data_IF_497532330500
#
_entry.id   IF_497532330500
#
_cell.length_a   1.000
_cell.length_b   1.000
_cell.length_c   1.000
_cell.angle_alpha   90.00
_cell.angle_beta   90.00
_cell.angle_gamma   90.00
#
_symmetry.space_group_name_H-M   'P 1'
#
loop_
_entity.id
_entity.type
_entity.pdbx_description
1 polymer ?
#
# COMPACT_ATOMS: atom_id res chain seq x y z
N UNK A 1 14.55 1.41 -6.02
CA UNK A 1 14.46 2.23 -4.96
C UNK A 1 14.44 3.51 -5.15
N UNK A 2 13.39 4.75 -4.92
CA UNK A 2 13.71 5.91 -5.24
C UNK A 2 14.81 7.19 -4.02
N UNK A 3 15.98 7.75 -4.54
CA UNK A 3 16.99 8.20 -3.73
C UNK A 3 16.11 8.73 -2.42
N UNK A 4 16.28 8.78 -1.04
CA UNK A 4 15.90 9.57 -0.23
C UNK A 4 16.10 10.92 -0.02
N UNK A 5 15.55 12.25 -0.22
CA UNK A 5 15.78 13.39 0.19
C UNK A 5 15.01 13.99 1.76
N UNK A 6 15.92 13.89 2.82
CA UNK A 6 15.39 13.97 4.09
C UNK A 6 14.54 13.11 3.82
N UNK A 7 12.93 12.77 4.75
CA UNK A 7 12.38 11.77 5.33
C UNK A 7 11.65 10.94 3.90
N UNK A 8 11.49 11.70 2.81
CA UNK A 8 11.10 11.13 1.39
C UNK A 8 11.76 11.22 0.27
N UNK A 9 11.29 10.57 -0.78
CA UNK A 9 12.06 10.46 -2.15
C UNK A 9 10.71 10.70 -2.57
N UNK A 10 11.00 11.19 -4.39
CA UNK A 10 10.15 11.13 -5.47
C UNK A 10 10.41 10.25 -6.18
N UNK A 11 8.67 9.32 -6.72
CA UNK A 11 9.14 8.30 -8.22
C UNK A 11 7.96 8.72 -9.25
N UNK A 12 7.99 8.21 -10.00
CA UNK A 12 6.90 8.38 -11.29
C UNK A 12 6.24 7.65 -10.76
N UNK A 13 4.74 7.70 -10.97
CA UNK A 13 3.38 7.28 -10.38
C UNK A 13 3.10 5.93 -11.47
N UNK A 14 4.17 4.89 -11.25
CA UNK A 14 4.14 3.42 -10.96
C UNK A 14 3.65 2.84 -9.95
N UNK A 15 2.77 2.11 -9.94
CA UNK A 15 2.13 1.21 -8.49
C UNK A 15 1.96 -0.07 -8.89
N UNK A 16 2.45 -1.11 -8.02
CA UNK A 16 1.77 -2.38 -8.24
C UNK A 16 0.56 -2.42 -7.37
N UNK A 17 -0.66 -2.33 -7.50
CA UNK A 17 -2.01 -1.79 -6.53
C UNK A 17 -2.04 -2.80 -4.89
N UNK A 18 -1.83 -4.05 -5.58
CA UNK A 18 -1.83 -5.20 -3.87
C UNK A 18 -0.62 -4.41 -3.08
N UNK A 19 0.46 -4.15 -3.48
CA UNK A 19 1.48 -3.85 -2.74
C UNK A 19 1.56 -2.24 -2.32
N UNK A 20 0.32 -1.44 -3.14
CA UNK A 20 0.71 0.09 -3.06
C UNK A 20 -0.19 0.52 -1.15
N UNK A 21 0.69 1.15 -0.75
CA UNK A 21 -0.13 1.57 0.54
C UNK A 21 -1.83 2.69 0.19
N UNK A 22 -2.34 2.50 1.01
CA UNK A 22 -3.61 3.29 0.65
C UNK A 22 -3.35 4.94 0.94
N UNK A 23 -2.51 5.33 1.42
CA UNK A 23 -2.10 6.80 1.27
C UNK A 23 -1.43 7.42 0.04
N UNK A 24 -0.79 6.55 -0.75
CA UNK A 24 -0.69 6.63 -2.29
C UNK A 24 -1.50 6.53 -3.05
N UNK A 25 -2.99 6.03 -2.87
CA UNK A 25 -4.11 6.42 -3.87
C UNK A 25 -4.61 7.70 -3.76
N UNK A 26 -4.29 8.75 -2.47
CA UNK A 26 -4.34 10.13 -2.93
C UNK A 26 -2.59 10.47 -2.54
N UNK A 27 -1.57 10.45 -3.61
CA UNK A 27 -0.81 11.29 -3.59
C UNK A 27 -0.69 12.27 -3.26
N UNK A 28 -0.32 13.12 -2.56
CA UNK A 28 0.41 14.56 -2.62
C UNK A 28 1.51 14.49 -3.95
N UNK A 29 0.78 15.11 -5.29
CA UNK A 29 1.58 15.21 -5.85
C UNK A 29 2.21 16.95 -6.09
N UNK A 30 3.36 17.02 -6.25
CA UNK A 30 3.88 18.56 -6.04
C UNK A 30 4.58 18.42 -7.66
N UNK A 31 5.05 19.78 -7.84
CA UNK A 31 6.38 19.56 -9.58
C UNK A 31 7.23 18.45 -9.85
N UNK A 32 7.56 17.70 -8.17
CA UNK A 32 8.74 16.94 -8.52
C UNK A 32 8.04 14.74 -8.48
N UNK A 33 6.76 15.35 -8.75
CA UNK A 33 6.44 13.90 -8.34
C UNK A 33 5.21 13.44 -7.59
N UNK A 34 5.05 12.04 -7.30
CA UNK A 34 4.31 11.34 -5.87
C UNK A 34 5.51 11.62 -4.93
N UNK A 35 5.22 12.12 -3.99
CA UNK A 35 6.03 11.96 -2.40
C UNK A 35 5.68 10.65 -2.17
N UNK A 36 7.17 9.97 -1.72
CA UNK A 36 6.83 8.67 -1.40
C UNK A 36 7.80 8.63 0.18
N UNK A 37 7.49 7.98 1.54
CA UNK A 37 7.62 7.83 2.81
C UNK A 37 8.46 6.24 2.68
N UNK A 38 9.27 6.39 3.41
CA UNK A 38 9.72 4.87 3.50
C UNK A 38 8.78 3.61 4.24
N UNK A 39 7.49 4.04 5.24
CA UNK A 39 6.57 3.52 5.20
C UNK A 39 5.79 2.99 4.26
N UNK A 40 5.90 3.42 2.85
CA UNK A 40 5.85 2.46 1.81
C UNK A 40 6.04 1.19 1.56
N UNK A 41 7.68 1.42 1.81
CA UNK A 41 8.15 0.24 1.96
C UNK A 41 8.33 -1.24 2.93
N UNK A 42 7.66 -0.38 4.10
CA UNK A 42 7.00 -1.35 4.80
C UNK A 42 6.09 -1.72 5.21
N UNK A 43 4.99 -1.03 4.43
CA UNK A 43 3.58 -1.72 3.73
C UNK A 43 3.67 -2.86 2.82
N UNK A 44 4.43 -2.66 2.02
CA UNK A 44 4.85 -3.11 0.66
C UNK A 44 5.58 -4.59 1.11
N UNK A 45 6.47 -4.74 2.44
CA UNK A 45 6.80 -5.65 2.97
C UNK A 45 5.93 -6.62 3.62
N UNK A 46 5.10 -5.76 4.39
CA UNK A 46 4.28 -6.47 5.08
C UNK A 46 3.01 -7.38 3.86
N UNK A 47 2.50 -7.02 3.02
CA UNK A 47 2.41 -7.00 1.84
C UNK A 47 2.76 -8.89 1.68
N UNK A 48 4.14 -8.75 1.24
CA UNK A 48 4.98 -9.73 0.56
C UNK A 48 5.08 -10.77 1.88
N UNK A 49 5.00 -10.39 2.78
CA UNK A 49 5.66 -11.08 3.99
C UNK A 49 4.60 -12.08 4.03
N UNK A 50 2.95 -11.45 4.21
CA UNK A 50 1.78 -12.09 4.37
C UNK A 50 1.60 -13.42 2.98
N UNK A 51 1.50 -12.71 1.80
CA UNK A 51 1.71 -13.55 0.75
C UNK A 51 2.64 -14.88 0.73
N UNK A 52 3.62 -14.76 1.27
CA UNK A 52 5.13 -15.47 1.18
C UNK A 52 4.95 -16.69 1.86
N UNK A 53 4.05 -16.18 2.84
CA UNK A 53 3.73 -17.50 4.09
C UNK A 53 1.98 -17.81 4.36
N UNK A 54 1.57 -17.35 3.46
CA UNK A 54 -0.20 -17.98 3.49
C UNK A 54 -0.39 -18.02 2.09
N UNK A 55 0.24 -17.78 1.22
CA UNK A 55 -0.03 -17.88 -0.38
C UNK A 55 -1.48 -16.94 -0.95
N UNK A 56 -2.00 -16.02 -0.28
CA UNK A 56 -2.81 -14.82 -0.39
C UNK A 56 -2.82 -13.50 -0.40
N UNK A 57 -3.54 -12.72 0.08
CA UNK A 57 -2.96 -11.60 -0.12
C UNK A 57 -3.99 -11.25 1.28
N UNK A 58 -3.40 -9.68 1.86
CA UNK A 58 -4.05 -10.05 3.39
C UNK A 58 -5.14 -9.10 3.51
N UNK A 59 -5.99 -8.50 2.71
CA UNK A 59 -6.83 -7.70 2.23
C UNK A 59 -8.02 -8.76 1.78
N UNK A 60 -9.47 -8.50 2.41
CA UNK A 60 -10.50 -9.07 1.92
C UNK A 60 -10.87 -8.67 0.62
N UNK A 61 -10.91 -9.31 -0.70
CA UNK A 61 -11.12 -9.31 -2.04
C UNK A 61 -11.07 -10.09 -3.01
N UNK A 62 -12.20 -10.94 -4.23
CA UNK A 62 -11.77 -11.37 -5.12
C UNK A 62 -10.53 -10.84 -6.29
N UNK A 63 -10.68 -9.31 -6.38
CA UNK A 63 -9.87 -8.49 -7.20
C UNK A 63 -9.02 -7.67 -6.84
N UNK A 64 -8.00 -7.28 -7.23
CA UNK A 64 -7.47 -5.89 -7.07
C UNK A 64 -7.75 -5.03 -6.47
N UNK A 65 -8.96 -4.66 -7.36
CA UNK A 65 -9.92 -3.20 -6.77
C UNK A 65 -10.83 -3.46 -5.82
N UNK A 66 -11.20 -4.74 -4.99
CA UNK A 66 -11.70 -4.96 -3.97
C UNK A 66 -10.60 -5.17 -2.51
N UNK A 67 -9.58 -5.27 -2.94
CA UNK A 67 -8.71 -5.40 -2.09
C UNK A 67 -7.97 -3.62 -1.40
N UNK A 68 -7.83 -3.23 -2.74
CA UNK A 68 -7.28 -1.64 -2.52
C UNK A 68 -9.09 -0.79 -1.87
N UNK A 69 -10.13 -1.26 -2.17
CA UNK A 69 -10.92 -0.75 -1.42
C UNK A 69 -11.01 -1.06 -0.02
N UNK A 70 -10.87 -2.11 0.13
CA UNK A 70 -10.55 -2.55 2.01
C UNK A 70 -9.41 -1.85 2.84
N UNK A 71 -8.22 -1.72 1.86
CA UNK A 71 -7.28 -0.81 2.25
C UNK A 71 -7.42 0.62 2.58
N UNK A 72 -8.28 0.90 2.19
CA UNK A 72 -8.63 2.47 1.78
C UNK A 72 -9.97 2.31 3.15
N UNK A 73 -10.76 1.88 2.75
CA UNK A 73 -11.66 2.20 4.43
C UNK A 73 -11.08 1.83 5.52
N UNK A 74 -9.93 0.61 5.83
CA UNK A 74 -9.33 0.82 7.35
C UNK A 74 -8.62 2.33 7.24
N UNK A 75 -7.77 2.72 6.08
CA UNK A 75 -6.76 3.85 6.45
C UNK A 75 -7.75 5.68 6.48
N UNK A 76 -9.27 5.43 6.13
CA UNK A 76 -10.17 6.71 6.30
C UNK A 76 -10.68 6.09 7.94
N UNK A 77 -10.84 4.90 8.31
CA UNK A 77 -10.63 4.53 9.73
C UNK A 77 -12.61 4.36 9.70
N UNK A 78 -13.21 3.86 8.39
CA UNK A 78 -14.52 3.74 8.41
C UNK A 78 -14.45 2.69 8.80
N UNK A 79 -13.71 1.70 8.41
CA UNK A 79 -13.47 0.35 9.10
C UNK A 79 -12.14 -0.12 9.45
N UNK A 80 -11.92 -1.26 10.88
CA UNK A 80 -11.15 -1.90 11.47
C UNK A 80 -10.38 -2.44 10.44
N UNK A 81 -9.03 -2.67 10.77
CA UNK A 81 -8.14 -3.45 9.72
C UNK A 81 -8.77 -5.27 10.02
N UNK A 82 -9.40 -5.85 8.59
CA UNK A 82 -9.71 -6.99 8.81
C UNK A 82 -8.99 -7.52 8.00
N UNK A 83 -8.09 -8.60 8.09
CA UNK A 83 -7.39 -9.25 6.79
C UNK A 83 -8.01 -10.81 6.80
N UNK A 84 -7.30 -11.19 5.62
CA UNK A 84 -7.67 -12.45 5.34
C UNK A 84 -7.79 -13.49 6.25
N UNK A 85 -8.52 -14.34 6.03
CA UNK A 85 -8.37 -15.49 7.35
C UNK A 85 -7.37 -16.59 7.20
N UNK A 86 -6.51 -16.53 6.24
CA UNK A 86 -5.47 -17.46 6.19
C UNK A 86 -4.07 -16.70 6.44
N UNK A 87 -3.83 -17.48 8.15
CA UNK A 87 -2.50 -16.87 8.73
C UNK A 87 -2.22 -18.55 9.37
#
# INVERSE_FOLDING_TARGET
AAELQGTHAYAPAFATPDYTPPELQWPEIDERGTRIRPTADIWAFGVLAHVALTGSFPLPGGSTEARTDAATRYARGTEELRLSPEL
#
